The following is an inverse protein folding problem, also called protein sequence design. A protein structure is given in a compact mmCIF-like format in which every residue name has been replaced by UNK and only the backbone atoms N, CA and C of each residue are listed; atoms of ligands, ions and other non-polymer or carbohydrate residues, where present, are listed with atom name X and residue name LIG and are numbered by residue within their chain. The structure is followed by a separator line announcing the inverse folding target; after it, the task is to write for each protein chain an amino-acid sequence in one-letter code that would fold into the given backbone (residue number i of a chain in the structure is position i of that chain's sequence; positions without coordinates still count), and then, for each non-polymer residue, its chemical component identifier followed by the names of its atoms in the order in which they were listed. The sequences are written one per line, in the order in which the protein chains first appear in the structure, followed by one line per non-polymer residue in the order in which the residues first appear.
data_IF_094549850599
#
_entry.id   IF_094549850599
#
_cell.length_a   1.000
_cell.length_b   1.000
_cell.length_c   1.000
_cell.angle_alpha   90.00
_cell.angle_beta   90.00
_cell.angle_gamma   90.00
#
_symmetry.space_group_name_H-M   'P 1'
#
loop_
_entity.id
_entity.type
_entity.pdbx_description
1 polymer ?
#
# COMPACT_ATOMS: atom_id res chain seq x y z
N UNK A 1 15.45 2.78 -26.48
CA UNK A 1 15.42 3.10 -25.58
C UNK A 1 13.99 3.17 -24.75
N UNK A 2 13.58 2.17 -24.76
CA UNK A 2 12.34 1.48 -23.92
C UNK A 2 12.29 1.76 -22.44
N UNK A 3 11.64 2.52 -22.02
CA UNK A 3 11.19 2.70 -20.53
C UNK A 3 9.96 2.06 -20.21
N UNK A 4 10.87 1.15 -19.73
CA UNK A 4 9.21 0.23 -18.94
C UNK A 4 8.73 0.98 -18.29
N UNK A 5 7.63 0.92 -18.25
CA UNK A 5 6.88 1.52 -17.36
C UNK A 5 6.67 0.74 -15.90
N UNK A 6 7.47 0.95 -14.98
CA UNK A 6 7.44 1.08 -13.58
C UNK A 6 5.88 0.38 -13.19
N UNK A 7 5.32 -0.36 -13.27
CA UNK A 7 3.39 -0.80 -12.80
C UNK A 7 3.37 -0.29 -11.24
N UNK A 8 3.04 1.07 -10.78
CA UNK A 8 2.93 0.74 -9.52
C UNK A 8 2.02 0.26 -8.75
N UNK A 9 2.16 -0.56 -7.79
CA UNK A 9 1.84 -1.36 -7.00
C UNK A 9 0.61 -0.47 -6.52
N UNK A 10 -0.60 -1.38 -6.45
CA UNK A 10 -1.95 -0.90 -5.62
C UNK A 10 -1.87 -0.07 -4.17
N UNK A 11 -2.05 1.11 -4.54
CA UNK A 11 -2.15 2.17 -3.60
C UNK A 11 -2.57 1.89 -2.10
N UNK A 12 -3.30 0.94 -1.27
CA UNK A 12 -3.58 0.36 -0.37
C UNK A 12 -2.47 -0.83 0.21
N UNK A 13 -1.39 -1.20 -0.34
CA UNK A 13 -0.15 -1.67 -0.11
C UNK A 13 1.13 -0.59 -0.38
N UNK A 14 0.86 0.33 -1.03
CA UNK A 14 2.30 1.37 -1.54
C UNK A 14 2.60 2.03 -0.50
N UNK A 15 1.90 2.50 0.27
CA UNK A 15 2.05 3.04 1.65
C UNK A 15 3.58 2.73 2.49
N UNK A 16 3.86 1.52 1.73
CA UNK A 16 4.99 0.77 2.32
C UNK A 16 5.81 -0.71 1.46
N UNK A 17 5.38 -0.31 0.22
CA UNK A 17 6.26 -1.11 -0.24
C UNK A 17 7.12 -0.21 -1.65
N UNK A 18 7.34 0.48 -1.40
CA UNK A 18 8.30 1.61 -2.13
C UNK A 18 9.54 0.91 -2.70
N UNK A 19 9.35 -0.53 -3.07
CA UNK A 19 10.36 -1.45 -3.33
C UNK A 19 10.21 -2.41 -4.34
N UNK A 20 9.74 -1.85 -5.52
CA UNK A 20 9.45 -2.03 -6.61
C UNK A 20 10.55 -2.67 -7.65
N UNK A 21 11.03 -3.66 -7.11
CA UNK A 21 12.15 -4.28 -8.18
C UNK A 21 11.85 -3.79 -9.36
N UNK A 22 13.28 -3.04 -10.09
CA UNK A 22 13.47 -2.92 -11.23
C UNK A 22 14.52 -4.09 -11.72
N UNK A 23 14.19 -5.38 -11.99
CA UNK A 23 14.96 -6.02 -12.97
C UNK A 23 15.45 -5.23 -13.96
N UNK A 24 16.79 -4.85 -14.36
CA UNK A 24 17.10 -4.62 -15.31
C UNK A 24 17.78 -5.89 -16.11
N UNK A 25 16.83 -5.97 -17.25
CA UNK A 25 17.05 -6.83 -17.91
C UNK A 25 18.04 -6.59 -18.85
N UNK A 26 19.04 -7.14 -18.65
CA UNK A 26 20.30 -7.19 -19.55
C UNK A 26 19.84 -7.51 -21.13
N UNK A 27 20.00 -6.65 -22.29
CA UNK A 27 19.87 -6.93 -23.12
C UNK A 27 20.08 -8.35 -23.82
N UNK A 28 19.16 -9.53 -24.05
CA UNK A 28 18.66 -10.49 -24.71
C UNK A 28 17.85 -10.21 -26.19
N UNK A 29 18.30 -10.11 -27.27
CA UNK A 29 17.47 -10.39 -28.00
C UNK A 29 15.83 -10.15 -28.11
N UNK A 30 15.48 -8.70 -28.60
CA UNK A 30 13.64 -8.98 -29.11
C UNK A 30 12.96 -10.31 -28.96
N UNK A 31 12.99 -10.59 -28.40
CA UNK A 31 11.20 -11.55 -27.62
C UNK A 31 10.27 -10.38 -27.60
N UNK A 32 9.17 -10.53 -28.61
CA UNK A 32 8.22 -9.52 -27.99
C UNK A 32 7.63 -10.04 -26.96
N UNK A 33 7.79 -9.11 -26.13
CA UNK A 33 7.40 -8.83 -24.48
C UNK A 33 5.84 -9.42 -24.70
N UNK A 34 5.23 -10.14 -24.07
CA UNK A 34 3.90 -10.14 -23.67
C UNK A 34 3.27 -8.93 -23.38
N UNK A 35 2.52 -8.26 -23.85
CA UNK A 35 1.55 -7.36 -22.95
C UNK A 35 0.91 -7.48 -21.71
N UNK A 36 1.10 -8.61 -21.38
CA UNK A 36 0.08 -9.18 -19.67
C UNK A 36 1.86 -9.42 -19.23
N UNK A 37 0.90 -9.59 -17.97
CA UNK A 37 2.30 -9.46 -16.55
C UNK A 37 1.21 -10.08 -15.73
N UNK A 38 2.12 -11.11 -15.05
CA UNK A 38 1.13 -11.55 -13.54
C UNK A 38 2.14 -11.69 -12.33
N UNK A 39 1.51 -10.90 -11.29
CA UNK A 39 2.21 -10.54 -9.85
C UNK A 39 1.60 -11.54 -9.02
N UNK A 40 2.67 -11.73 -8.36
CA UNK A 40 1.65 -12.90 -7.06
C UNK A 40 2.87 -12.03 -5.67
N UNK A 41 2.07 -11.78 -4.81
CA UNK A 41 2.77 -11.55 -3.68
C UNK A 41 1.97 -12.04 -2.39
N UNK A 42 3.32 -12.61 -1.44
CA UNK A 42 2.74 -13.53 -0.45
C UNK A 42 3.50 -12.47 1.03
N UNK A 43 3.13 -11.34 1.97
CA UNK A 43 3.63 -10.86 3.22
C UNK A 43 2.84 -11.57 4.34
N UNK A 44 3.94 -11.71 5.39
CA UNK A 44 3.84 -11.86 6.59
C UNK A 44 4.09 -10.80 7.59
N UNK A 45 3.46 -10.17 7.58
CA UNK A 45 3.56 -8.94 9.15
C UNK A 45 3.35 -9.39 10.31
N UNK A 46 3.95 -8.85 11.30
CA UNK A 46 3.51 -8.86 13.07
C UNK A 46 2.14 -8.03 13.34
N UNK A 47 1.99 -7.32 12.11
CA UNK A 47 0.65 -6.69 12.46
C UNK A 47 -0.08 -5.65 11.11
N UNK A 48 -1.50 -5.79 11.35
CA UNK A 48 -1.95 -5.07 10.37
C UNK A 48 -1.95 -3.21 10.43
N UNK A 49 -1.21 -2.64 9.85
CA UNK A 49 -1.19 -1.31 9.80
C UNK A 49 -2.24 -0.67 8.52
N UNK A 50 -2.77 0.35 8.62
CA UNK A 50 -3.69 1.13 7.55
C UNK A 50 -3.95 2.12 8.18
N UNK A 51 -3.23 3.16 7.25
CA UNK A 51 -3.60 4.68 7.74
C UNK A 51 -2.99 5.28 8.72
N UNK A 52 -2.09 4.41 9.64
CA UNK A 52 -1.90 4.96 11.07
C UNK A 52 -2.49 4.16 12.10
N UNK A 53 -4.12 3.04 11.49
CA UNK A 53 -4.61 2.35 12.50
C UNK A 53 -4.22 1.30 12.74
N UNK A 54 -4.57 0.63 13.67
CA UNK A 54 -4.47 -1.13 13.66
C UNK A 54 -5.12 -1.79 13.43
N UNK A 55 -5.29 -2.31 12.28
CA UNK A 55 -6.27 -3.16 12.01
C UNK A 55 -6.20 -4.97 12.63
N UNK A 56 -5.11 -4.94 12.58
CA UNK A 56 -4.52 -6.56 13.49
C UNK A 56 -3.10 -5.93 14.46
N UNK A 57 -3.44 -6.03 15.55
CA UNK A 57 -2.05 -6.03 16.63
C UNK A 57 -1.59 -7.58 16.77
N UNK A 58 -2.34 -8.16 15.88
CA UNK A 58 -1.88 -10.30 15.90
C UNK A 58 -0.76 -10.08 14.61
N UNK A 59 -0.15 -11.31 14.44
CA UNK A 59 0.59 -11.46 13.18
C UNK A 59 -0.59 -11.89 11.49
N UNK A 60 -0.20 -11.11 10.74
CA UNK A 60 -0.79 -11.38 9.78
C UNK A 60 -0.59 -12.08 8.18
N UNK A 61 -1.66 -13.02 7.54
CA UNK A 61 -0.59 -13.31 6.21
C UNK A 61 -1.30 -12.50 5.12
N UNK A 62 -1.00 -11.68 4.18
CA UNK A 62 -1.68 -10.47 2.91
C UNK A 62 -1.14 -11.49 1.79
N UNK A 63 -1.95 -12.63 0.97
CA UNK A 63 -1.64 -12.67 -0.24
C UNK A 63 -1.96 -11.71 -1.09
N UNK A 64 -1.27 -11.34 -2.27
CA UNK A 64 -1.67 -10.78 -3.46
C UNK A 64 -2.03 -11.38 -4.85
N UNK A 65 -2.81 -10.84 -5.41
CA UNK A 65 -2.28 -11.42 -7.31
C UNK A 65 -2.70 -10.29 -8.34
N UNK A 66 -1.93 -9.47 -8.94
CA UNK A 66 -2.32 -8.38 -9.77
C UNK A 66 -1.97 -9.15 -11.53
N UNK A 67 -2.91 -8.37 -11.66
CA UNK A 67 -3.29 -8.62 -13.57
C UNK A 67 -2.36 -7.35 -14.09
N UNK A 68 -1.55 -7.21 -14.89
CA UNK A 68 -0.90 -6.54 -15.86
C UNK A 68 -1.18 -6.22 -17.39
N UNK A 69 -2.18 -5.01 -17.82
CA UNK A 69 -1.95 -5.06 -19.17
C UNK A 69 -1.08 -3.92 -20.08
N UNK A 70 -0.11 -3.75 -20.44
CA UNK A 70 0.60 -3.17 -20.90
C UNK A 70 -0.01 -2.69 -22.16
N UNK A 71 -0.40 -0.67 -22.63
CA UNK A 71 -1.20 -0.57 -23.97
C UNK A 71 -0.15 0.02 -24.75
N UNK A 72 1.45 0.09 -24.58
CA UNK A 72 2.18 0.90 -24.91
C UNK A 72 2.00 2.22 -24.79
N UNK A 73 2.34 3.10 -25.71
CA UNK A 73 1.70 4.63 -25.27
C UNK A 73 0.43 4.89 -24.57
N UNK A 74 0.07 4.30 -25.01
CA UNK A 74 -1.58 4.88 -24.05
C UNK A 74 -1.34 4.24 -22.57
N UNK A 75 -0.28 3.83 -21.90
CA UNK A 75 -0.32 3.78 -20.74
C UNK A 75 -0.74 2.28 -20.05
N UNK A 76 -1.26 1.84 -18.70
CA UNK A 76 -1.12 0.71 -18.12
C UNK A 76 -2.24 0.22 -17.53
N UNK A 77 -3.47 -0.69 -17.49
CA UNK A 77 -4.21 -1.27 -16.66
C UNK A 77 -3.53 -2.24 -15.81
N UNK A 78 -4.47 -2.38 -14.90
CA UNK A 78 -4.01 -3.14 -13.32
C UNK A 78 -5.71 -4.07 -13.06
N UNK A 79 -5.20 -4.98 -12.76
CA UNK A 79 -6.68 -5.49 -11.75
C UNK A 79 -5.90 -6.45 -10.85
N UNK A 80 -5.97 -6.21 -9.14
CA UNK A 80 -5.00 -6.31 -8.75
C UNK A 80 -6.65 -7.09 -7.09
N UNK A 81 -5.88 -8.07 -6.92
CA UNK A 81 -7.00 -8.70 -5.20
C UNK A 81 -5.86 -8.84 -3.99
N UNK A 82 -5.91 -8.33 -3.36
CA UNK A 82 -5.39 -8.32 -1.99
C UNK A 82 -6.32 -9.04 -0.99
N UNK A 83 -6.19 -9.58 0.08
CA UNK A 83 -7.02 -10.09 0.95
C UNK A 83 -5.51 -10.01 2.57
N UNK A 84 -5.97 -9.85 3.55
CA UNK A 84 -6.01 -9.82 4.82
C UNK A 84 -6.02 -11.50 5.72
N UNK A 85 -5.12 -12.10 6.21
CA UNK A 85 -5.37 -13.48 6.88
C UNK A 85 -4.91 -13.36 8.43
N UNK A 86 -6.01 -13.43 9.86
CA UNK A 86 -5.36 -12.90 10.45
C UNK A 86 -4.65 -14.68 11.20
N UNK A 87 -3.64 -14.72 11.48
CA UNK A 87 -2.78 -16.17 12.02
C UNK A 87 -3.32 -16.32 13.44
N UNK A 88 -3.47 -15.78 14.30
CA UNK A 88 -4.14 -15.64 15.65
C UNK A 88 -4.69 -14.95 16.19
N UNK A 89 -5.82 -15.40 17.33
CA UNK A 89 -6.33 -14.83 17.88
C UNK A 89 -6.52 -14.57 19.53
N UNK A 90 -5.40 -15.05 20.10
CA UNK A 90 -4.67 -14.80 21.02
C UNK A 90 -5.16 -13.11 21.96
N UNK A 91 -5.79 -12.60 21.48
CA UNK A 91 -6.00 -11.55 21.90
C UNK A 91 -7.49 -11.00 22.03
N UNK A 92 -8.12 -10.80 23.18
CA UNK A 92 -9.58 -10.74 23.22
C UNK A 92 -9.96 -9.60 22.46
N UNK A 93 -11.44 -9.70 22.32
CA UNK A 93 -11.71 -8.93 21.15
C UNK A 93 -12.42 -8.81 19.98
N UNK A 94 -10.85 -9.73 19.16
CA UNK A 94 -11.34 -9.71 17.53
C UNK A 94 -12.46 -10.82 17.53
N UNK A 95 -13.75 -10.00 16.52
CA UNK A 95 -14.61 -10.88 15.66
C UNK A 95 -14.15 -11.73 14.98
N UNK A 96 -13.09 -11.84 14.18
CA UNK A 96 -12.44 -12.99 13.65
C UNK A 96 -12.04 -13.89 13.75
N UNK A 97 -12.10 -14.89 13.51
CA UNK A 97 -11.59 -16.83 13.92
C UNK A 97 -10.35 -16.67 13.32
N UNK A 98 -9.18 -17.63 13.89
CA UNK A 98 -8.19 -17.93 13.60
C UNK A 98 -7.55 -18.43 12.05
N UNK A 99 -7.13 -17.89 11.33
CA UNK A 99 -6.88 -17.78 10.19
C UNK A 99 -7.94 -17.58 8.92
N UNK A 100 -9.17 -16.99 10.29
CA UNK A 100 -10.20 -15.94 8.76
C UNK A 100 -9.67 -14.87 8.40
N UNK A 101 -9.99 -15.01 7.22
CA UNK A 101 -10.26 -13.81 6.54
C UNK A 101 -10.86 -12.33 6.92
N UNK A 102 -9.92 -11.43 7.17
CA UNK A 102 -10.52 -10.18 8.01
C UNK A 102 -10.78 -9.34 6.26
N UNK A 103 -10.20 -9.61 5.43
CA UNK A 103 -10.58 -8.58 4.24
C UNK A 103 -9.92 -8.50 3.18
N UNK A 104 -10.58 -8.59 1.93
CA UNK A 104 -10.86 -8.34 0.78
C UNK A 104 -10.78 -7.21 -0.03
N UNK A 105 -9.26 -6.89 -0.76
CA UNK A 105 -9.87 -5.79 -1.41
C UNK A 105 -9.39 -5.86 -3.08
N UNK A 106 -10.51 -5.33 -3.75
CA UNK A 106 -10.31 -5.38 -5.29
C UNK A 106 -9.90 -4.44 -6.04
N UNK A 107 -8.77 -4.03 -6.92
CA UNK A 107 -8.54 -2.53 -7.06
C UNK A 107 -8.46 -3.29 -8.80
N UNK A 108 -9.21 -1.80 -9.22
CA UNK A 108 -8.98 -1.71 -10.97
C UNK A 108 -8.23 -0.41 -10.75
N UNK A 109 -7.01 -0.18 -11.90
CA UNK A 109 -6.16 1.32 -11.72
C UNK A 109 -5.85 1.15 -13.44
N UNK A 110 -5.07 2.40 -13.58
CA UNK A 110 -5.07 2.97 -14.62
C UNK A 110 -4.05 3.85 -14.65
N UNK A 111 -2.62 3.68 -15.12
CA UNK A 111 -1.32 4.01 -14.62
C UNK A 111 -0.46 4.60 -16.32
N UNK A 112 0.01 5.71 -16.06
CA UNK A 112 0.42 6.48 -17.60
C UNK A 112 1.94 7.83 -17.16
N UNK A 113 3.00 7.21 -17.81
CA UNK A 113 3.92 8.30 -17.44
C UNK A 113 4.29 9.78 -18.58
N UNK A 114 4.16 10.97 -17.93
CA UNK A 114 4.08 11.77 -18.29
C UNK A 114 5.81 12.78 -18.43
N UNK A 115 6.80 12.28 -18.92
CA UNK A 115 7.88 12.27 -18.57
C UNK A 115 8.51 12.09 -17.27
N UNK A 116 8.70 12.54 -16.91
CA UNK A 116 9.37 12.50 -14.81
C UNK A 116 8.32 12.35 -14.16
N UNK A 117 6.71 11.98 -14.68
CA UNK A 117 5.95 11.83 -13.63
C UNK A 117 5.21 10.97 -13.91
N UNK A 118 4.82 10.26 -13.11
CA UNK A 118 4.24 8.83 -13.02
C UNK A 118 2.49 9.08 -12.60
N UNK A 119 1.69 8.67 -13.01
CA UNK A 119 0.09 9.27 -12.75
C UNK A 119 -0.71 7.53 -12.86
N UNK A 120 -1.27 7.55 -11.72
CA UNK A 120 -2.27 6.86 -11.36
C UNK A 120 -3.45 6.97 -10.96
N UNK A 121 -4.55 6.52 -11.54
CA UNK A 121 -6.12 6.80 -11.28
C UNK A 121 -6.76 5.16 -11.15
N UNK A 122 -6.97 4.81 -9.63
CA UNK A 122 -8.02 3.36 -9.41
C UNK A 122 -9.34 3.79 -8.87
N UNK A 123 -9.62 2.60 -8.66
CA UNK A 123 -11.02 2.65 -7.71
C UNK A 123 -10.65 1.20 -6.71
N UNK A 124 -10.85 1.13 -5.63
CA UNK A 124 -10.67 0.29 -4.63
C UNK A 124 -11.95 -0.18 -3.56
N UNK A 125 -12.11 -1.52 -3.86
CA UNK A 125 -13.59 -2.00 -3.60
C UNK A 125 -13.10 -3.07 -2.55
N UNK A 126 -13.13 -2.32 -1.27
CA UNK A 126 -12.94 -2.85 0.40
C UNK A 126 -14.07 -3.82 0.84
N UNK A 127 -13.49 -5.09 0.95
CA UNK A 127 -15.04 -6.17 1.22
C UNK A 127 -14.20 -6.72 2.64
N UNK A 128 -15.16 -7.24 3.78
CA UNK A 128 -15.20 -7.72 5.07
C UNK A 128 -15.99 -8.95 5.30
N UNK A 129 -15.70 -10.02 4.96
CA UNK A 129 -16.44 -11.41 4.87
C UNK A 129 -16.63 -11.83 5.69
N UNK A 130 -16.24 -11.49 7.01
CA UNK A 130 -15.49 -12.40 7.83
C UNK A 130 -16.14 -11.66 9.16
N UNK A 131 -16.13 -10.34 9.17
CA UNK A 131 -16.66 -8.83 10.01
C UNK A 131 -18.37 -9.18 10.48
N UNK A 132 -18.93 -8.97 11.44
CA UNK A 132 -20.07 -9.30 11.48
C UNK A 132 -20.66 -7.81 11.16
N UNK A 133 -21.69 -7.18 10.64
CA UNK A 133 -21.91 -5.72 9.64
C UNK A 133 -20.86 -5.30 9.15
N UNK A 134 -20.02 -6.09 9.01
CA UNK A 134 -18.76 -5.46 8.02
C UNK A 134 -19.83 -4.70 6.45
N UNK A 135 -19.58 -3.39 6.54
CA UNK A 135 -20.37 -2.96 5.42
C UNK A 135 -18.83 -3.13 4.36
N UNK A 136 -19.24 -2.86 3.29
CA UNK A 136 -17.92 -2.57 2.26
C UNK A 136 -18.00 -1.25 1.78
N UNK A 137 -16.93 -0.61 1.42
CA UNK A 137 -16.13 0.77 1.37
C UNK A 137 -16.07 0.33 0.30
N UNK A 138 -15.65 1.96 -0.52
CA UNK A 138 -14.78 1.72 -1.86
C UNK A 138 -14.31 3.69 -2.07
N UNK A 139 -13.51 3.38 -2.42
CA UNK A 139 -12.81 4.76 -2.31
C UNK A 139 -12.21 4.25 -4.22
N UNK A 140 -12.18 6.25 -4.54
CA UNK A 140 -11.40 6.43 -5.64
C UNK A 140 -9.97 7.11 -5.27
N UNK A 141 -9.30 6.92 -6.45
CA UNK A 141 -7.81 7.45 -5.78
C UNK A 141 -7.17 7.64 -7.27
N UNK A 142 -6.14 8.81 -7.19
CA UNK A 142 -5.40 9.89 -7.90
C UNK A 142 -3.86 9.57 -7.02
N UNK A 143 -3.04 9.15 -7.86
CA UNK A 143 -1.52 9.23 -7.33
C UNK A 143 -0.51 10.05 -8.36
N UNK A 144 0.61 10.35 -7.86
CA UNK A 144 1.57 11.17 -8.87
C UNK A 144 3.30 10.94 -8.58
N UNK A 145 3.81 10.29 -8.78
CA UNK A 145 5.07 10.38 -8.41
C UNK A 145 5.87 10.81 -9.26
N UNK A 146 7.43 11.72 -8.87
CA UNK A 146 8.00 12.33 -9.76
C UNK A 146 9.62 11.30 -9.28
N UNK A 147 9.82 10.85 -10.73
CA UNK A 147 10.87 9.82 -11.02
C UNK A 147 12.23 10.97 -11.01
N UNK A 148 12.60 10.66 -9.85
CA UNK A 148 13.89 11.61 -9.13
C UNK A 148 15.27 10.28 -8.83
N UNK A 149 16.44 10.63 -9.02
CA UNK A 149 17.58 10.10 -9.08
C UNK A 149 17.88 9.76 -8.04
N UNK A 150 18.00 10.96 -6.86
CA UNK A 150 18.25 11.15 -5.65
C UNK A 150 16.97 10.63 -4.61
N UNK A 151 15.66 10.79 -4.82
CA UNK A 151 14.48 10.52 -4.37
C UNK A 151 13.38 10.58 -5.05
N UNK A 152 12.32 9.90 -5.15
CA UNK A 152 11.25 9.91 -5.41
C UNK A 152 10.03 10.22 -4.33
N UNK A 153 9.72 11.41 -4.61
CA UNK A 153 8.55 12.02 -3.79
C UNK A 153 7.20 11.81 -4.54
N UNK A 154 6.08 10.89 -3.80
CA UNK A 154 4.85 11.10 -4.47
C UNK A 154 3.55 11.54 -3.24
N UNK A 155 2.75 12.06 -4.09
CA UNK A 155 1.36 12.56 -3.80
C UNK A 155 0.59 11.63 -4.09
N UNK A 156 -0.43 11.04 -3.31
CA UNK A 156 -2.02 10.46 -3.38
C UNK A 156 -3.17 11.05 -2.77
N UNK A 157 -4.22 10.99 -3.19
CA UNK A 157 -5.41 11.38 -2.27
C UNK A 157 -6.37 10.17 -2.88
N UNK A 158 -7.16 10.07 -2.01
CA UNK A 158 -8.05 8.95 -2.04
C UNK A 158 -9.42 9.31 -1.49
N UNK A 159 -10.65 9.50 -2.04
CA UNK A 159 -11.90 9.57 -1.84
C UNK A 159 -13.13 8.91 -2.16
N UNK A 160 -12.96 8.47 -0.53
CA UNK A 160 -14.22 7.53 -0.30
C UNK A 160 -15.74 8.64 -0.51
N UNK A 161 -16.57 7.57 -0.93
CA UNK A 161 -17.61 8.37 -1.83
C UNK A 161 -19.07 7.44 -1.59
N UNK A 162 -18.78 6.60 -0.37
CA UNK A 162 -20.10 5.64 -0.44
C UNK A 162 -20.50 6.35 0.82
N UNK A 163 -19.97 6.53 1.96
CA UNK A 163 -20.54 7.51 2.86
C UNK A 163 -20.68 8.70 2.98
N UNK A 164 -22.08 8.94 2.98
CA UNK A 164 -22.78 9.85 2.10
C UNK A 164 -23.59 10.96 2.84
N UNK A 165 -23.19 10.51 4.32
CA UNK A 165 -23.55 11.93 5.01
C UNK A 165 -22.90 13.16 5.70
N UNK A 166 -21.64 12.79 4.63
CA UNK A 166 -21.04 14.33 5.16
C UNK A 166 -19.79 14.27 3.38
N UNK A 167 -19.28 15.99 3.11
CA UNK A 167 -18.70 16.32 2.10
C UNK A 167 -18.00 15.81 2.02
N UNK A 168 -17.41 14.39 1.86
CA UNK A 168 -16.67 13.94 1.14
C UNK A 168 -15.14 13.12 2.35
N UNK A 169 -15.22 12.51 2.30
CA UNK A 169 -14.23 11.46 2.77
C UNK A 169 -12.86 11.73 2.17
N UNK A 170 -11.56 12.90 2.74
CA UNK A 170 -10.54 12.37 1.89
C UNK A 170 -9.29 12.51 2.58
N UNK A 171 -8.62 11.10 2.14
CA UNK A 171 -7.13 11.14 3.13
C UNK A 171 -6.55 11.35 1.90
N UNK A 172 -5.46 12.24 2.49
CA UNK A 172 -4.17 12.43 1.44
C UNK A 172 -3.26 11.94 2.46
N UNK A 173 -1.81 11.32 1.44
CA UNK A 173 -0.66 10.71 1.65
C UNK A 173 0.39 11.31 1.11
N UNK A 174 1.71 11.64 1.23
CA UNK A 174 2.77 12.31 0.81
C UNK A 174 3.75 11.55 1.13
N UNK A 175 4.77 10.63 0.22
CA UNK A 175 5.57 9.89 0.43
C UNK A 175 7.20 10.11 0.00
N UNK A 176 8.36 9.96 0.38
CA UNK A 176 9.72 9.94 -0.07
C UNK A 176 10.17 8.33 0.06
N UNK A 177 10.49 8.16 -1.06
CA UNK A 177 11.55 6.88 -0.93
C UNK A 177 12.72 7.11 -1.93
N UNK A 178 13.81 5.84 -2.01
CA UNK A 178 14.90 5.95 -2.68
C UNK A 178 15.39 4.71 -2.80
N UNK A 179 15.57 4.01 -3.82
CA UNK A 179 16.25 2.18 -3.92
C UNK A 179 17.96 2.99 -3.90
N UNK A 180 18.48 2.12 -3.03
CA UNK A 180 19.97 1.82 -2.67
C UNK A 180 20.14 0.84 -3.34
N UNK A 181 20.56 0.37 -4.76
CA UNK A 181 21.19 -1.16 -5.35
C UNK A 181 22.50 -1.58 -4.14
N UNK A 182 22.13 -1.77 -3.13
CA UNK A 182 24.03 -2.50 -2.71
C UNK A 182 24.71 -3.63 -3.37
N UNK A 183 24.11 -4.47 -4.40
CA UNK A 183 24.89 -4.89 -5.57
C UNK A 183 23.46 -5.14 -6.23
N UNK A 184 23.51 -6.33 -7.79
CA UNK A 184 22.84 -6.26 -8.54
C UNK A 184 21.28 -7.48 -8.42
N UNK A 185 21.61 -7.61 -7.20
CA UNK A 185 20.40 -8.62 -6.59
C UNK A 185 20.11 -8.09 -5.49
N UNK A 186 20.04 -6.73 -4.69
CA UNK A 186 20.03 -6.40 -3.21
C UNK A 186 19.76 -5.01 -3.20
N UNK A 187 18.63 -4.73 -3.09
CA UNK A 187 18.12 -3.19 -2.64
C UNK A 187 17.82 -3.28 -1.18
N UNK A 188 17.64 -1.67 -0.97
CA UNK A 188 18.05 -1.26 0.54
C UNK A 188 16.82 -0.08 0.15
N UNK A 189 15.51 0.02 0.70
CA UNK A 189 14.60 1.25 0.44
C UNK A 189 14.75 1.76 1.43
N UNK A 190 15.17 2.98 2.15
CA UNK A 190 14.36 3.56 3.07
C UNK A 190 12.98 4.71 2.83
N UNK A 191 12.09 4.76 3.76
CA UNK A 191 11.14 5.70 2.93
C UNK A 191 10.36 6.26 4.43
N UNK A 192 9.60 7.64 4.46
CA UNK A 192 9.01 8.04 5.04
C UNK A 192 8.13 8.54 4.34
N UNK A 193 6.57 8.49 4.90
CA UNK A 193 5.15 8.72 4.92
C UNK A 193 4.46 10.00 5.52
N UNK A 194 3.83 10.50 4.81
CA UNK A 194 2.97 11.77 6.50
C UNK A 194 1.18 11.48 5.64
N UNK A 195 0.43 10.98 6.70
CA UNK A 195 -1.00 10.96 6.44
C UNK A 195 -2.03 12.34 6.59
N UNK A 196 -2.50 13.06 5.57
CA UNK A 196 -3.50 13.75 6.17
C UNK A 196 -5.31 13.44 6.37
N UNK A 197 -5.91 13.69 6.62
CA UNK A 197 -7.31 13.23 7.03
C UNK A 197 -7.79 15.15 6.95
N UNK A 198 -9.23 14.99 5.76
CA UNK A 198 -9.93 16.06 5.81
C UNK A 198 -10.75 15.26 7.32
N UNK A 199 -11.85 17.02 7.79
CA UNK A 199 -12.38 16.83 9.03
C UNK A 199 -13.45 15.86 8.95
N UNK A 200 -14.05 15.79 8.06
CA UNK A 200 -15.30 14.91 7.34
C UNK A 200 -14.19 13.13 7.94
N UNK A 201 -13.40 13.02 7.35
CA UNK A 201 -12.72 11.61 7.43
C UNK A 201 -12.32 11.46 8.89
N UNK A 202 -12.05 12.50 9.55
CA UNK A 202 -11.32 12.32 11.14
C UNK A 202 -13.14 11.91 11.60
N UNK A 203 -14.29 12.93 11.95
CA UNK A 203 -15.15 12.33 12.30
C UNK A 203 -15.77 10.89 11.97
N UNK A 204 -15.14 10.44 10.96
CA UNK A 204 -15.96 9.30 10.46
C UNK A 204 -15.24 7.98 11.11
N UNK A 205 -13.47 8.20 11.55
CA UNK A 205 -13.08 7.43 11.75
C UNK A 205 -12.23 7.66 13.70
N UNK A 206 -12.73 8.38 13.64
CA UNK A 206 -12.72 9.07 15.05
C UNK A 206 -13.12 10.01 15.82
N UNK A 207 -14.03 9.41 17.19
CA UNK A 207 -15.43 10.97 17.64
C UNK A 207 -14.21 11.96 17.82
N UNK A 208 -15.43 12.83 18.43
CA UNK A 208 -14.84 14.04 18.89
C UNK A 208 -13.46 14.84 18.26
N UNK A 209 -13.09 14.46 16.87
CA UNK A 209 -12.25 15.22 15.66
C UNK A 209 -12.53 16.07 14.90
N UNK A 210 -12.83 17.29 14.76
CA UNK A 210 -13.68 17.76 13.66
C UNK A 210 -12.75 19.03 13.21
N UNK A 211 -11.70 18.79 12.19
CA UNK A 211 -10.78 19.66 11.67
C UNK A 211 -9.75 18.58 10.70
N UNK A 212 -9.42 19.61 9.82
CA UNK A 212 -8.72 18.30 8.70
C UNK A 212 -6.90 18.90 9.38
N UNK A 213 -5.86 17.78 9.45
CA UNK A 213 -5.28 17.52 10.37
C UNK A 213 -4.08 16.54 9.76
N UNK A 214 -2.47 16.29 9.77
CA UNK A 214 -1.47 15.54 9.65
C UNK A 214 -2.18 14.33 10.61
N UNK A 215 -1.97 13.38 10.21
CA UNK A 215 -2.52 12.42 10.86
C UNK A 215 -1.45 10.75 11.83
N UNK A 216 -1.06 10.49 10.77
CA UNK A 216 -0.06 9.28 10.67
C UNK A 216 1.46 9.90 10.30
N UNK A 217 2.31 9.35 10.42
CA UNK A 217 3.79 9.45 9.89
C UNK A 217 4.08 8.10 10.15
N UNK A 218 4.67 7.10 8.81
CA UNK A 218 5.40 6.08 8.63
C UNK A 218 6.92 6.65 8.43
N UNK A 219 8.08 5.74 9.31
CA UNK A 219 8.99 5.84 8.68
C UNK A 219 9.56 4.29 8.16
N UNK A 220 10.03 3.98 7.22
CA UNK A 220 10.33 2.49 6.89
C UNK A 220 11.63 2.01 6.14
N UNK A 221 12.42 1.18 6.44
CA UNK A 221 13.18 0.57 6.01
C UNK A 221 12.94 -0.98 5.07
N UNK A 222 13.01 -1.01 3.99
CA UNK A 222 13.02 -2.21 3.32
C UNK A 222 14.24 -2.75 2.66
N UNK A 223 14.36 -4.03 2.75
CA UNK A 223 15.41 -5.03 1.73
C UNK A 223 14.46 -5.87 1.07
N UNK A 224 15.07 -5.63 -0.50
CA UNK A 224 14.33 -6.47 -1.21
C UNK A 224 15.45 -7.69 -2.13
N UNK A 225 15.68 -9.08 -2.35
CA UNK A 225 16.59 -9.69 -3.03
C UNK A 225 15.91 -10.77 -3.88
N UNK A 226 16.45 -10.14 -4.81
CA UNK A 226 16.14 -10.78 -6.48
C UNK A 226 16.81 -12.06 -6.28
N UNK A 227 16.19 -13.75 -6.02
CA UNK A 227 16.35 -14.61 -6.09
C UNK A 227 16.51 -14.91 -7.57
N UNK A 228 15.87 -14.75 -8.59
CA UNK A 228 15.71 -15.13 -9.73
C UNK A 228 15.14 -14.04 -10.28
N UNK A 229 15.15 -13.52 -11.77
CA UNK A 229 14.31 -13.15 -12.64
C UNK A 229 12.81 -12.82 -12.57
N UNK A 230 12.22 -13.76 -11.65
CA UNK A 230 10.87 -13.95 -11.55
C UNK A 230 10.14 -14.37 -9.92
N UNK A 231 11.03 -14.82 -9.31
CA UNK A 231 11.32 -14.44 -7.50
C UNK A 231 12.21 -13.34 -7.10
N UNK A 232 11.21 -12.96 -6.19
CA UNK A 232 12.46 -12.20 -4.66
C UNK A 232 12.05 -12.65 -3.32
N UNK A 233 12.81 -12.15 -2.38
CA UNK A 233 12.17 -11.91 -0.91
C UNK A 233 12.40 -10.96 -0.37
N UNK A 234 12.02 -10.28 0.56
CA UNK A 234 12.23 -9.16 0.92
C UNK A 234 12.06 -9.16 2.48
N UNK A 235 12.59 -7.78 2.98
CA UNK A 235 11.72 -8.15 4.64
C UNK A 235 11.75 -6.54 4.81
N UNK A 236 10.63 -6.08 5.42
CA UNK A 236 10.87 -4.75 5.95
C UNK A 236 10.40 -4.01 7.53
N UNK A 237 10.77 -3.56 8.21
CA UNK A 237 10.65 -2.40 9.17
C UNK A 237 10.14 -1.07 9.29
N UNK A 238 9.24 -1.27 10.21
CA UNK A 238 8.30 0.17 10.14
C UNK A 238 8.27 0.91 11.15
N UNK A 239 7.78 1.90 11.39
CA UNK A 239 7.95 2.50 12.77
C UNK A 239 6.29 3.65 12.27
N UNK A 240 5.45 3.47 13.24
CA UNK A 240 4.12 4.72 12.82
C UNK A 240 4.02 5.52 14.03
N UNK A 241 3.62 6.70 13.70
CA UNK A 241 2.96 7.38 14.63
C UNK A 241 2.32 7.91 14.49
N UNK A 242 0.94 8.73 15.50
CA UNK A 242 0.33 9.48 15.38
C UNK A 242 0.97 10.72 15.48
N UNK A 243 0.38 12.22 14.09
CA UNK A 243 0.91 13.15 14.07
C UNK A 243 0.31 13.89 15.23
N UNK A 244 -0.93 13.79 15.10
CA UNK A 244 -2.37 15.24 15.68
C UNK A 244 -2.30 14.93 16.69
N UNK A 245 -2.78 15.45 17.76
CA UNK A 245 -2.86 15.55 19.43
C UNK A 245 -3.92 15.04 19.84
N UNK A 246 -4.77 15.58 18.78
CA UNK A 246 -6.44 15.16 19.26
C UNK A 246 -6.63 13.28 18.69
N UNK A 247 -6.48 13.50 17.57
CA UNK A 247 -6.53 12.13 17.27
C UNK A 247 -5.62 10.96 17.94
N UNK A 248 -4.61 11.38 18.44
CA UNK A 248 -3.55 10.65 19.59
C UNK A 248 -4.65 10.49 20.84
N UNK A 249 -5.56 11.35 21.72
CA UNK A 249 -6.25 11.48 22.45
C UNK A 249 -7.29 10.68 22.58
N UNK A 250 -8.32 10.78 21.15
CA UNK A 250 -9.38 10.13 20.77
C UNK A 250 -8.88 8.62 20.31
N UNK A 251 -7.87 7.89 20.45
CA UNK A 251 -7.33 6.73 20.37
C UNK A 251 -7.36 5.95 18.56
N UNK A 252 -7.06 7.31 18.18
CA UNK A 252 -7.18 6.74 16.87
C UNK A 252 -6.23 5.54 16.24
N UNK A 253 -5.10 5.74 16.27
CA UNK A 253 -4.28 4.17 16.61
C UNK A 253 -5.16 3.07 16.36
N UNK A 254 -5.50 3.40 17.99
CA UNK A 254 -6.83 2.02 18.27
C UNK A 254 -5.65 1.54 19.03
N UNK A 255 -6.41 0.52 20.18
CA UNK A 255 -5.99 -0.23 21.40
C UNK A 255 -4.79 0.85 22.88
N UNK A 256 -5.27 1.93 22.48
CA UNK A 256 -4.48 3.36 23.89
C UNK A 256 -3.12 3.34 23.25
N UNK A 257 -2.96 3.22 21.78
CA UNK A 257 -1.51 3.25 21.18
C UNK A 257 -1.58 4.52 20.55
N UNK A 258 -0.38 5.22 20.05
CA UNK A 258 0.26 6.49 19.44
C UNK A 258 1.13 6.21 18.66
N UNK A 259 1.90 5.00 18.70
CA UNK A 259 3.07 4.77 18.19
C UNK A 259 3.26 3.34 17.81
N UNK A 260 3.53 2.74 16.76
CA UNK A 260 4.08 0.88 17.01
C UNK A 260 4.96 0.84 15.63
N UNK A 261 6.16 0.12 16.18
CA UNK A 261 7.04 -0.59 15.80
C UNK A 261 6.35 -1.93 14.65
N UNK A 262 6.37 -2.23 13.61
CA UNK A 262 5.56 -3.61 13.50
C UNK A 262 7.05 -3.63 11.74
N UNK A 263 6.57 -5.36 11.13
CA UNK A 263 7.75 -5.64 10.11
C UNK A 263 7.33 -6.98 9.62
N UNK A 264 8.01 -7.44 8.61
CA UNK A 264 7.72 -8.63 8.30
C UNK A 264 8.30 -9.41 7.10
N UNK A 265 8.07 -10.00 6.64
CA UNK A 265 8.96 -10.82 5.38
C UNK A 265 7.83 -10.78 4.10
N UNK A 266 8.60 -10.93 2.93
CA UNK A 266 7.49 -11.11 1.47
C UNK A 266 8.47 -11.79 0.80
N UNK A 267 7.42 -12.76 -0.04
CA UNK A 267 7.81 -13.63 -1.40
C UNK A 267 7.28 -12.98 -2.54
N UNK A 268 7.52 -12.44 -3.25
CA UNK A 268 7.09 -12.17 -4.76
C UNK A 268 7.55 -12.35 -6.25
N UNK A 269 6.73 -13.48 -6.88
CA UNK A 269 6.70 -14.08 -8.13
C UNK A 269 6.37 -12.85 -9.19
N UNK A 270 6.76 -12.98 -9.98
CA UNK A 270 6.78 -12.14 -11.61
C UNK A 270 7.20 -12.80 -12.65
N UNK A 271 5.63 -12.18 -13.90
CA UNK A 271 5.75 -13.44 -14.67
C UNK A 271 5.49 -12.72 -16.17
#
# INVERSE_FOLDING_TARGET
MNTLIRMGISAAAAAMAAGALAAETNELEEAESSPLSVEVTVDFFSSYMWRGQICSDAPVWQPAATLGLDLGDFGALSANVWSSFKLTNRREGSPVRNMGNQEIDYTVSYAKSFGDFDIEAGHIWYTFPNVDDGESNEELYLSVAYNNPIVTPTAAVYWDYRDNDDDGLFYGNLALAHDFELCDSLTLTPSVSLGMGTDAYLRAYVDDVNKTAFLDQTTGLALAYAVTDWLSVGAQVNYTWIVDRDARRADYMGRDKNQRVWGGVNVAFSF
#
